data_IF_113912791638
#
_entry.id   IF_113912791638
#
_cell.length_a   1.000
_cell.length_b   1.000
_cell.length_c   1.000
_cell.angle_alpha   90.00
_cell.angle_beta   90.00
_cell.angle_gamma   90.00
#
_symmetry.space_group_name_H-M   'P 1'
#
loop_
_entity.id
_entity.type
_entity.pdbx_description
1 polymer ?
#
# COMPACT_ATOMS: atom_id res chain seq x y z
N UNK A 1 -6.44 74.24 -36.21
CA UNK A 1 -6.45 73.93 -35.19
C UNK A 1 -5.76 72.23 -34.83
N UNK A 2 -5.11 71.47 -34.31
CA UNK A 2 -4.67 70.04 -34.40
C UNK A 2 -4.26 69.48 -32.86
N UNK A 3 -5.58 68.27 -33.31
CA UNK A 3 -5.79 67.94 -32.20
C UNK A 3 -5.05 66.14 -31.73
N UNK A 4 -3.89 66.79 -30.70
CA UNK A 4 -3.34 65.59 -30.84
C UNK A 4 -3.99 64.28 -29.76
N UNK A 5 -3.93 63.23 -30.24
CA UNK A 5 -4.71 62.21 -29.31
C UNK A 5 -2.88 61.27 -28.58
N UNK A 6 -3.13 60.87 -27.43
CA UNK A 6 -2.35 60.23 -26.81
C UNK A 6 -2.98 58.87 -26.71
N UNK A 7 -2.30 58.10 -27.16
CA UNK A 7 -2.22 56.86 -27.15
C UNK A 7 -1.51 56.08 -26.08
N UNK A 8 -2.26 55.96 -24.61
CA UNK A 8 -2.29 54.89 -23.39
C UNK A 8 -2.22 53.93 -23.65
N UNK A 9 -0.60 53.54 -23.69
CA UNK A 9 -0.22 51.64 -23.76
C UNK A 9 0.14 51.46 -22.23
N UNK A 10 -1.05 50.52 -21.31
CA UNK A 10 -1.46 50.17 -20.34
C UNK A 10 -0.66 48.30 -20.44
N UNK A 11 0.39 48.90 -20.20
CA UNK A 11 1.17 47.58 -19.86
C UNK A 11 0.63 46.48 -19.00
N UNK A 12 0.02 45.26 -19.41
CA UNK A 12 -0.90 44.26 -18.40
C UNK A 12 0.94 43.37 -17.76
N UNK A 13 1.28 43.70 -16.71
CA UNK A 13 2.31 42.66 -16.07
C UNK A 13 1.21 41.63 -15.30
N UNK A 14 1.61 40.04 -16.61
CA UNK A 14 0.81 39.02 -15.78
C UNK A 14 2.00 38.65 -14.64
N UNK A 15 1.60 38.13 -13.65
CA UNK A 15 2.41 37.94 -12.60
C UNK A 15 2.35 36.63 -12.25
N UNK A 16 3.02 35.45 -12.76
CA UNK A 16 2.69 34.43 -12.72
C UNK A 16 3.15 33.69 -11.71
N UNK A 17 2.31 33.61 -10.73
CA UNK A 17 3.15 32.96 -9.48
C UNK A 17 2.62 31.36 -9.52
N UNK A 18 4.52 31.38 -9.70
CA UNK A 18 4.90 30.05 -9.33
C UNK A 18 4.72 29.64 -7.76
N UNK A 19 3.75 28.61 -7.92
CA UNK A 19 3.34 27.84 -6.64
C UNK A 19 4.97 27.12 -6.27
N UNK A 20 5.67 27.63 -5.79
CA UNK A 20 6.89 26.87 -4.99
C UNK A 20 6.32 26.30 -3.89
N UNK A 21 6.23 24.90 -4.02
CA UNK A 21 5.89 23.97 -3.00
C UNK A 21 7.04 24.08 -2.38
N UNK A 22 7.10 24.92 -0.98
CA UNK A 22 8.33 24.94 -0.18
C UNK A 22 8.52 23.92 0.62
N UNK A 23 9.60 23.14 -0.21
CA UNK A 23 9.90 21.79 0.07
C UNK A 23 10.64 22.61 1.61
N UNK A 24 10.30 21.43 2.56
CA UNK A 24 11.01 21.71 4.18
C UNK A 24 12.56 21.82 4.17
N UNK A 25 13.08 22.98 4.34
CA UNK A 25 14.64 22.68 4.31
C UNK A 25 15.48 21.25 5.03
N UNK A 26 15.70 20.54 3.78
CA UNK A 26 16.63 19.78 4.55
C UNK A 26 15.44 17.97 4.37
N UNK A 27 14.88 18.10 3.75
CA UNK A 27 13.69 17.31 3.37
C UNK A 27 14.13 16.64 2.55
N UNK A 28 13.72 15.08 2.28
CA UNK A 28 14.68 14.24 1.57
C UNK A 28 13.92 13.34 0.79
N UNK A 29 14.06 12.80 -0.02
CA UNK A 29 12.70 11.78 -0.94
C UNK A 29 13.19 9.93 -0.22
N UNK A 30 12.07 9.62 0.20
CA UNK A 30 11.88 8.62 0.01
C UNK A 30 10.71 7.97 -0.38
N UNK A 31 11.66 6.65 -1.23
CA UNK A 31 10.05 5.76 -1.56
C UNK A 31 9.59 4.79 -1.31
N UNK A 32 8.38 4.63 -1.07
CA UNK A 32 7.26 3.53 -0.72
C UNK A 32 7.41 2.58 -1.74
N UNK A 33 7.65 1.13 -1.36
CA UNK A 33 7.31 -0.03 -2.11
C UNK A 33 6.46 -0.99 -1.89
N UNK A 34 5.83 -1.92 -2.43
CA UNK A 34 5.00 -2.79 -1.71
C UNK A 34 5.71 -4.05 -2.60
N UNK A 35 5.61 -5.78 -2.19
CA UNK A 35 6.38 -6.71 -2.51
C UNK A 35 4.99 -7.74 -2.39
N UNK A 36 4.93 -8.68 -3.21
CA UNK A 36 4.29 -9.86 -2.36
C UNK A 36 5.64 -10.51 -1.62
N UNK A 37 5.12 -11.21 -0.66
CA UNK A 37 6.19 -12.28 0.14
C UNK A 37 5.85 -14.07 -0.33
N UNK A 38 7.27 -14.36 -0.86
CA UNK A 38 6.96 -15.57 -1.26
C UNK A 38 7.11 -16.52 0.16
N UNK A 39 6.49 -17.77 0.64
CA UNK A 39 6.49 -18.51 1.39
C UNK A 39 7.54 -19.39 1.54
N UNK A 40 8.90 -19.43 2.32
CA UNK A 40 9.80 -20.50 2.51
C UNK A 40 9.18 -21.49 2.23
N UNK A 41 9.87 -22.20 0.83
CA UNK A 41 9.51 -23.52 0.43
C UNK A 41 8.49 -24.40 0.20
N UNK A 42 7.77 -22.83 -0.59
CA UNK A 42 6.52 -22.92 -1.70
C UNK A 42 7.24 -22.90 -2.59
N UNK A 43 7.72 -24.24 -3.90
CA UNK A 43 7.87 -23.67 -5.13
C UNK A 43 7.04 -22.92 -5.69
N UNK A 44 7.21 -21.39 -5.63
CA UNK A 44 6.40 -20.94 -6.53
C UNK A 44 6.58 -21.10 -7.86
N UNK A 45 5.54 -21.74 -8.61
CA UNK A 45 4.86 -22.21 -9.86
C UNK A 45 4.39 -21.24 -10.62
N UNK A 46 5.28 -20.21 -11.19
CA UNK A 46 4.83 -19.36 -12.45
C UNK A 46 4.64 -20.28 -13.52
N UNK A 47 3.56 -20.85 -13.29
CA UNK A 47 3.06 -21.91 -14.42
C UNK A 47 2.22 -20.35 -15.09
N UNK A 48 2.74 -20.06 -16.17
CA UNK A 48 1.93 -19.52 -17.35
C UNK A 48 0.85 -20.51 -17.76
N UNK A 49 -0.48 -20.43 -17.27
CA UNK A 49 -1.19 -21.46 -17.04
C UNK A 49 -1.99 -21.74 -18.52
N UNK A 50 -1.35 -22.12 -19.72
CA UNK A 50 -1.78 -21.91 -21.16
C UNK A 50 -3.32 -22.73 -20.95
N UNK A 51 -3.50 -23.08 -19.78
CA UNK A 51 -5.30 -23.43 -19.81
C UNK A 51 -6.35 -22.70 -19.03
N UNK A 52 -5.91 -21.87 -18.62
CA UNK A 52 -6.88 -20.85 -18.25
C UNK A 52 -7.02 -19.61 -19.11
N UNK A 53 -7.69 -19.84 -19.97
CA UNK A 53 -7.81 -18.92 -20.86
C UNK A 53 -7.74 -17.04 -20.82
N UNK A 54 -7.77 -16.82 -19.42
CA UNK A 54 -8.06 -15.79 -19.49
C UNK A 54 -7.46 -14.66 -18.19
N UNK A 55 -6.17 -15.47 -17.74
CA UNK A 55 -5.50 -15.25 -16.78
C UNK A 55 -4.13 -14.35 -17.10
N UNK A 56 -4.19 -12.91 -17.82
CA UNK A 56 -3.70 -12.09 -18.32
C UNK A 56 -2.87 -11.51 -17.25
N UNK A 57 -1.95 -11.62 -16.71
CA UNK A 57 -0.84 -10.97 -15.41
C UNK A 57 -0.38 -11.94 -14.67
N UNK A 58 0.69 -11.40 -13.78
CA UNK A 58 0.96 -12.35 -12.92
C UNK A 58 -0.06 -12.61 -11.87
N UNK A 59 0.20 -14.08 -11.31
CA UNK A 59 -0.57 -14.43 -10.52
C UNK A 59 -0.30 -15.47 -9.69
N UNK A 60 -0.86 -15.45 -7.73
CA UNK A 60 -0.63 -15.97 -7.02
C UNK A 60 -0.29 -17.62 -7.17
N UNK A 61 -0.08 -18.23 -7.04
CA UNK A 61 -0.84 -19.81 -6.78
C UNK A 61 -0.26 -20.45 -5.54
N UNK A 62 -1.26 -21.57 -4.91
CA UNK A 62 -1.11 -21.74 -3.62
C UNK A 62 -1.42 -23.06 -3.40
N UNK A 63 -1.24 -24.26 -3.06
CA UNK A 63 -1.95 -25.24 -3.31
C UNK A 63 -1.77 -26.03 -1.12
N UNK A 64 -2.76 -26.79 -1.34
CA UNK A 64 -2.49 -27.23 -0.33
C UNK A 64 -3.59 -28.72 -0.10
N UNK A 65 -2.73 -30.26 -0.15
CA UNK A 65 -3.07 -31.11 -0.52
C UNK A 65 -3.70 -31.25 -1.84
N UNK A 66 -5.31 -31.56 -1.88
CA UNK A 66 -5.86 -31.46 -3.43
C UNK A 66 -6.39 -29.83 -3.73
N UNK A 67 -6.26 -29.50 -2.87
CA UNK A 67 -7.13 -27.76 -2.99
C UNK A 67 -5.91 -27.16 -3.48
N UNK A 68 -6.50 -25.94 -4.51
CA UNK A 68 -5.72 -25.46 -5.14
C UNK A 68 -6.81 -23.95 -5.32
N UNK A 69 -5.63 -22.70 -5.04
CA UNK A 69 -6.00 -21.38 -5.24
C UNK A 69 -5.20 -20.07 -5.97
N UNK A 70 -6.01 -19.58 -6.96
CA UNK A 70 -5.35 -18.87 -7.73
C UNK A 70 -5.54 -17.65 -7.52
N UNK A 71 -4.50 -16.89 -7.09
CA UNK A 71 -5.19 -15.12 -6.72
C UNK A 71 -4.69 -14.28 -7.79
N UNK A 72 -5.54 -13.78 -8.74
CA UNK A 72 -5.59 -12.57 -9.92
C UNK A 72 -4.74 -11.38 -9.42
N UNK A 73 -5.25 -11.10 -8.72
CA UNK A 73 -5.28 -9.40 -8.24
C UNK A 73 -5.80 -9.12 -6.48
N UNK A 74 -5.52 -8.73 -5.97
CA UNK A 74 -5.57 -7.99 -4.82
C UNK A 74 -5.21 -6.50 -4.28
N UNK A 75 -6.51 -6.20 -3.77
CA UNK A 75 -6.62 -4.48 -4.04
C UNK A 75 -6.82 -4.37 -2.56
N UNK A 76 -6.37 -3.47 -1.54
CA UNK A 76 -6.05 -2.98 -0.24
C UNK A 76 -6.47 -1.42 -0.64
N UNK A 77 -7.12 -1.09 0.39
CA UNK A 77 -7.48 0.49 0.97
C UNK A 77 -6.65 1.06 2.09
N UNK A 78 -5.17 1.41 1.69
CA UNK A 78 -4.49 2.35 2.68
C UNK A 78 -4.54 3.76 2.92
N UNK A 79 -4.42 4.01 4.31
CA UNK A 79 -4.42 5.15 4.97
C UNK A 79 -3.36 5.49 5.78
N UNK A 80 -3.30 7.09 6.10
CA UNK A 80 -2.40 7.33 7.33
C UNK A 80 -1.23 6.07 7.35
N UNK A 81 -0.46 6.23 6.42
CA UNK A 81 1.23 5.68 5.91
C UNK A 81 2.14 6.63 6.83
N UNK A 82 2.70 6.33 7.77
CA UNK A 82 3.57 6.98 8.45
C UNK A 82 4.79 6.50 8.63
N UNK A 83 5.85 7.57 8.74
CA UNK A 83 7.04 7.05 9.25
C UNK A 83 7.07 7.92 11.07
N UNK A 84 7.34 7.20 12.05
CA UNK A 84 7.79 7.54 13.30
C UNK A 84 9.17 7.75 13.54
N UNK A 85 9.65 8.56 14.25
CA UNK A 85 10.78 9.19 14.89
C UNK A 85 11.59 7.85 16.13
N UNK A 86 12.55 8.00 16.05
CA UNK A 86 12.87 7.19 17.10
C UNK A 86 12.82 8.01 18.60
N UNK A 87 12.30 7.23 19.60
CA UNK A 87 12.05 7.89 20.85
C UNK A 87 10.84 8.86 21.19
N UNK A 88 9.76 8.97 20.11
CA UNK A 88 8.19 9.51 19.74
C UNK A 88 7.38 8.83 20.40
N UNK A 89 6.97 8.56 21.62
CA UNK A 89 5.77 8.49 21.53
C UNK A 89 4.51 8.77 21.07
N UNK A 90 4.10 8.31 20.16
CA UNK A 90 2.46 8.81 19.61
C UNK A 90 2.89 10.17 18.62
N UNK A 91 2.15 9.94 17.30
CA UNK A 91 1.67 10.73 16.62
C UNK A 91 0.30 11.03 16.58
N UNK A 92 0.00 12.05 16.39
CA UNK A 92 -1.73 12.69 16.36
C UNK A 92 -1.46 13.08 15.20
N UNK A 93 -2.92 12.49 14.42
CA UNK A 93 -3.29 12.58 13.21
C UNK A 93 -3.73 13.80 12.51
N UNK A 94 -3.73 14.85 13.52
CA UNK A 94 -4.21 16.02 13.23
C UNK A 94 -3.36 17.63 13.44
N UNK A 95 -2.33 16.95 14.31
CA UNK A 95 -1.44 17.56 14.01
C UNK A 95 0.05 17.48 13.08
N UNK A 96 0.49 17.92 12.14
CA UNK A 96 2.14 18.35 11.60
C UNK A 96 3.16 18.80 13.04
N UNK A 97 3.13 17.45 13.45
CA UNK A 97 4.34 17.62 14.18
C UNK A 97 5.60 16.63 13.88
N UNK A 98 6.81 17.68 13.94
CA UNK A 98 8.09 16.85 13.51
C UNK A 98 8.23 15.59 14.28
N UNK A 99 6.97 14.84 14.35
CA UNK A 99 7.88 14.04 15.33
C UNK A 99 7.01 12.72 14.54
N UNK A 100 6.19 12.86 12.98
CA UNK A 100 6.09 11.79 11.95
C UNK A 100 5.85 12.32 10.95
N UNK A 101 6.16 11.48 10.29
CA UNK A 101 6.26 11.33 8.28
C UNK A 101 5.51 10.76 7.92
N UNK A 102 3.81 11.47 7.33
CA UNK A 102 3.14 10.92 6.48
C UNK A 102 3.45 10.73 5.18
N UNK A 103 3.30 9.27 4.59
CA UNK A 103 3.07 9.05 3.02
C UNK A 103 2.13 9.60 2.59
N UNK A 104 0.98 9.44 3.41
CA UNK A 104 -0.45 9.55 2.63
C UNK A 104 -1.33 9.57 4.14
N UNK A 105 -1.88 10.42 4.22
CA UNK A 105 -3.27 11.37 5.58
C UNK A 105 -4.31 10.32 4.88
N UNK A 106 -4.81 10.34 3.35
CA UNK A 106 -5.99 10.34 2.63
C UNK A 106 -6.24 8.95 2.75
N UNK A 107 -7.15 8.72 2.31
CA UNK A 107 -7.49 6.88 1.35
C UNK A 107 -6.88 6.89 0.21
N UNK A 108 -6.20 5.86 -0.01
CA UNK A 108 -5.22 5.28 -1.37
C UNK A 108 -6.13 3.97 -1.76
N UNK A 109 -6.29 3.01 -2.79
CA UNK A 109 -6.29 2.30 -3.60
C UNK A 109 -4.86 1.54 -4.08
N UNK A 110 -4.57 0.87 -3.47
CA UNK A 110 -3.28 -0.26 -3.58
C UNK A 110 -3.29 -1.19 -4.26
N UNK A 111 -2.92 -1.64 -4.96
CA UNK A 111 -2.57 -2.88 -6.12
C UNK A 111 -1.44 -3.65 -5.22
N UNK A 112 -1.43 -4.53 -4.77
CA UNK A 112 -0.66 -5.25 -4.43
C UNK A 112 0.05 -6.15 -4.96
N UNK A 113 1.14 -6.11 -5.49
CA UNK A 113 2.20 -7.11 -6.40
C UNK A 113 1.75 -8.15 -5.89
N UNK A 114 1.96 -9.31 -6.51
CA UNK A 114 1.88 -10.81 -6.49
C UNK A 114 3.17 -11.60 -6.90
N UNK A 115 4.05 -10.82 -6.47
CA UNK A 115 5.30 -11.00 -6.86
C UNK A 115 6.61 -10.90 -5.68
N UNK A 116 7.56 -11.65 -5.47
CA UNK A 116 8.38 -10.89 -4.60
C UNK A 116 9.66 -9.41 -5.20
N UNK A 117 9.06 -9.15 -6.30
CA UNK A 117 9.92 -7.95 -6.57
C UNK A 117 8.89 -6.69 -6.21
N UNK A 118 9.82 -6.04 -5.34
CA UNK A 118 9.28 -4.57 -5.23
C UNK A 118 8.89 -3.56 -5.95
N UNK A 119 7.56 -3.22 -5.98
CA UNK A 119 7.05 -2.09 -7.08
C UNK A 119 6.80 -0.87 -6.08
N UNK A 120 7.18 0.15 -6.57
CA UNK A 120 7.67 1.70 -5.84
C UNK A 120 5.78 2.19 -6.05
N UNK A 121 5.46 2.84 -4.92
CA UNK A 121 4.08 3.00 -4.57
C UNK A 121 3.88 4.39 -4.43
N UNK A 122 4.52 5.02 -3.71
CA UNK A 122 4.79 6.37 -3.65
C UNK A 122 5.47 6.71 -3.38
N UNK A 123 5.69 8.45 -3.28
CA UNK A 123 7.62 8.41 -2.93
C UNK A 123 7.01 10.27 -2.71
N UNK A 124 7.64 10.62 -1.29
CA UNK A 124 7.39 11.87 -0.06
C UNK A 124 8.64 12.12 -0.08
N UNK A 125 8.84 13.52 0.30
CA UNK A 125 9.77 14.05 1.04
C UNK A 125 9.69 14.00 2.67
N UNK A 126 10.50 13.65 3.43
CA UNK A 126 10.67 13.66 4.89
C UNK A 126 11.77 13.69 5.38
N UNK A 127 11.61 14.91 6.48
CA UNK A 127 12.66 15.28 6.97
C UNK A 127 13.88 14.29 7.48
N UNK A 128 15.37 14.91 7.28
CA UNK A 128 16.37 13.97 8.04
C UNK A 128 15.79 13.62 9.31
N UNK A 129 16.49 12.46 9.31
CA UNK A 129 16.43 11.99 10.81
C UNK A 129 16.35 10.44 10.74
N UNK A 130 16.15 9.66 11.87
CA UNK A 130 16.38 8.54 12.52
C UNK A 130 14.69 8.04 12.27
N UNK A 131 14.37 6.63 11.83
CA UNK A 131 12.75 6.60 11.93
C UNK A 131 12.81 5.13 12.41
N UNK A 132 12.53 4.75 13.62
CA UNK A 132 12.26 3.37 14.08
C UNK A 132 11.33 2.54 14.03
N UNK A 133 10.21 2.76 13.42
CA UNK A 133 8.75 2.44 13.13
C UNK A 133 7.95 2.80 12.09
N UNK A 134 7.68 2.13 11.29
CA UNK A 134 6.59 2.75 9.96
C UNK A 134 4.99 2.12 10.50
N UNK A 135 3.69 2.59 10.28
CA UNK A 135 2.56 2.58 10.25
C UNK A 135 1.94 2.57 9.30
N UNK A 136 0.61 1.33 8.76
CA UNK A 136 0.27 1.42 7.80
C UNK A 136 -1.74 1.25 8.62
N UNK A 137 -2.28 1.83 7.71
CA UNK A 137 -3.82 1.55 8.26
C UNK A 137 -4.21 1.11 7.04
N UNK A 138 -5.08 0.39 7.34
CA UNK A 138 -5.81 -0.67 6.40
C UNK A 138 -7.62 -0.39 6.63
N UNK A 139 -7.91 0.18 6.15
CA UNK A 139 -8.81 1.13 5.58
C UNK A 139 -9.85 0.80 5.05
N UNK A 140 -11.36 0.65 6.12
CA UNK A 140 -12.61 0.69 5.89
C UNK A 140 -12.99 1.44 5.37
N UNK A 141 -13.60 1.81 3.80
CA UNK A 141 -14.02 2.63 3.48
C UNK A 141 -15.56 3.25 3.82
N UNK A 142 -15.93 4.12 4.01
CA UNK A 142 -17.15 4.64 4.37
C UNK A 142 -17.77 5.67 3.61
N UNK A 143 -18.85 6.00 3.55
CA UNK A 143 -19.77 7.45 2.95
C UNK A 143 -19.19 8.77 3.78
N UNK A 144 -18.30 8.88 4.30
CA UNK A 144 -17.90 9.89 5.44
C UNK A 144 -17.44 10.67 4.34
N UNK A 145 -17.19 12.23 4.26
CA UNK A 145 -16.72 13.06 4.15
C UNK A 145 -15.03 13.16 3.81
N UNK A 146 -14.86 12.61 5.16
CA UNK A 146 -13.32 11.68 4.59
C UNK A 146 -12.89 11.16 3.54
N UNK A 147 -13.84 10.25 2.95
CA UNK A 147 -13.58 9.10 1.97
C UNK A 147 -14.48 9.57 1.01
N UNK A 148 -14.84 10.57 0.27
CA UNK A 148 -15.19 11.37 -0.46
C UNK A 148 -14.91 11.11 -2.03
N UNK A 149 -13.52 11.63 -2.17
CA UNK A 149 -12.35 12.04 -2.60
C UNK A 149 -11.82 10.76 -3.08
N UNK A 150 -12.20 9.65 -2.31
CA UNK A 150 -11.53 8.31 -2.93
C UNK A 150 -12.72 7.59 -3.49
N UNK A 151 -13.80 7.66 -3.02
CA UNK A 151 -15.23 7.01 -4.23
C UNK A 151 -15.41 7.55 -4.69
N UNK A 152 -15.11 8.92 -5.33
CA UNK A 152 -14.97 9.57 -6.86
C UNK A 152 -13.89 9.02 -7.49
N UNK A 153 -12.88 8.76 -7.18
CA UNK A 153 -11.85 8.29 -7.90
C UNK A 153 -11.80 6.78 -8.35
N UNK A 154 -12.23 6.02 -7.37
CA UNK A 154 -13.01 4.80 -7.27
C UNK A 154 -14.04 4.10 -7.00
N UNK A 155 -15.03 4.62 -8.22
CA UNK A 155 -16.64 4.80 -8.62
C UNK A 155 -17.29 3.36 -8.53
N UNK A 156 -16.25 2.27 -8.34
CA UNK A 156 -16.42 0.61 -8.52
C UNK A 156 -16.14 0.12 -7.03
N UNK A 157 -15.48 0.77 -6.02
CA UNK A 157 -15.43 0.43 -4.93
C UNK A 157 -16.91 0.25 -3.87
N UNK A 158 -17.00 -0.79 -3.58
CA UNK A 158 -17.80 -1.41 -2.32
C UNK A 158 -17.46 -0.31 -1.19
N UNK A 159 -19.05 0.39 -0.56
CA UNK A 159 -18.74 0.95 0.69
C UNK A 159 -18.56 0.06 1.96
N UNK A 160 -18.28 0.41 2.77
CA UNK A 160 -17.72 -0.57 4.08
C UNK A 160 -16.96 -1.99 3.66
N UNK A 161 -15.72 -1.98 2.65
CA UNK A 161 -14.89 -2.84 2.55
C UNK A 161 -13.36 -2.10 2.56
N UNK A 162 -12.70 -2.82 2.73
CA UNK A 162 -11.45 -1.92 2.53
C UNK A 162 -9.97 -3.05 1.58
N UNK A 163 -10.44 -4.67 1.37
CA UNK A 163 -9.60 -5.44 0.87
C UNK A 163 -10.65 -5.73 0.21
N UNK A 164 -10.13 -6.25 -1.14
CA UNK A 164 -11.09 -7.40 -2.52
C UNK A 164 -9.84 -8.02 -3.42
N UNK A 165 -9.98 -9.74 -3.30
CA UNK A 165 -8.78 -10.24 -4.06
C UNK A 165 -9.95 -10.86 -4.89
N UNK A 166 -9.22 -10.87 -5.56
CA UNK A 166 -10.08 -12.21 -6.97
C UNK A 166 -9.04 -13.04 -7.64
N UNK A 167 -10.12 -14.27 -7.59
CA UNK A 167 -9.18 -14.56 -8.38
C UNK A 167 -9.83 -16.40 -8.29
N UNK A 168 -9.20 -17.94 -8.39
CA UNK A 168 -10.12 -18.95 -8.61
C UNK A 168 -9.67 -19.60 -7.05
N UNK A 169 -10.55 -20.71 -7.10
CA UNK A 169 -10.83 -21.61 -6.21
C UNK A 169 -10.86 -22.67 -6.54
N UNK A 170 -10.01 -24.07 -6.50
CA UNK A 170 -10.40 -25.06 -7.09
C UNK A 170 -11.27 -24.98 -8.70
N UNK A 171 -10.56 -24.15 -9.38
CA UNK A 171 -11.07 -23.58 -10.76
C UNK A 171 -12.40 -22.60 -10.76
N UNK A 172 -13.18 -22.52 -9.61
CA UNK A 172 -14.09 -21.85 -9.47
C UNK A 172 -13.84 -20.37 -9.21
N UNK A 173 -14.39 -19.29 -10.02
CA UNK A 173 -14.19 -17.89 -9.93
C UNK A 173 -14.42 -17.49 -8.22
N UNK A 174 -13.48 -16.32 -8.21
CA UNK A 174 -14.19 -16.14 -6.91
C UNK A 174 -13.73 -14.26 -6.74
N UNK A 175 -14.89 -13.75 -5.76
CA UNK A 175 -14.43 -11.93 -5.54
C UNK A 175 -14.35 -12.11 -3.93
N UNK A 176 -13.73 -12.15 -3.23
CA UNK A 176 -13.54 -11.82 -1.52
C UNK A 176 -13.48 -10.45 -1.35
N UNK A 177 -14.06 -9.81 -0.40
CA UNK A 177 -14.26 -8.73 0.23
C UNK A 177 -14.24 -8.48 2.07
N UNK A 178 -13.22 -7.80 2.15
CA UNK A 178 -13.09 -8.11 3.77
C UNK A 178 -13.64 -6.22 4.34
N UNK A 179 -13.96 -6.39 5.06
CA UNK A 179 -14.07 -5.15 5.96
C UNK A 179 -13.24 -4.75 7.51
N UNK A 180 -12.36 -5.44 7.20
CA UNK A 180 -11.30 -5.26 8.54
C UNK A 180 -10.62 -4.13 8.49
N UNK A 181 -10.54 -3.58 9.73
CA UNK A 181 -9.78 -1.82 9.76
C UNK A 181 -8.73 -2.05 10.99
N UNK A 182 -7.64 -1.83 10.70
CA UNK A 182 -6.36 -1.56 11.68
C UNK A 182 -5.19 -1.01 11.17
N UNK A 183 -4.11 -0.89 12.22
CA UNK A 183 -3.10 0.05 11.68
C UNK A 183 -2.12 -1.83 11.92
N UNK A 184 -1.35 -1.88 10.97
CA UNK A 184 -0.17 -2.75 11.19
C UNK A 184 1.03 -1.70 11.37
N UNK A 185 1.95 -1.98 12.40
CA UNK A 185 2.92 -1.42 12.89
C UNK A 185 4.26 -2.02 12.53
N UNK A 186 5.07 -1.94 12.22
CA UNK A 186 6.57 -2.78 12.03
C UNK A 186 7.28 -2.00 12.58
N UNK A 187 8.42 -2.37 13.44
CA UNK A 187 9.60 -2.04 13.97
C UNK A 187 10.55 -1.76 12.68
N UNK A 188 11.17 -1.12 12.45
CA UNK A 188 12.52 -1.15 11.61
C UNK A 188 13.74 -1.54 12.24
N UNK A 189 14.54 -2.69 12.19
CA UNK A 189 15.39 -2.86 12.15
C UNK A 189 16.31 -3.60 11.31
N UNK A 190 17.34 -2.50 11.28
CA UNK A 190 17.91 -1.11 12.05
C UNK A 190 16.76 -0.29 11.64
N UNK A 191 17.15 0.70 12.62
CA UNK A 191 16.13 2.19 12.01
C UNK A 191 16.78 2.69 10.87
N UNK A 192 15.63 3.08 10.24
CA UNK A 192 15.82 3.87 9.00
C UNK A 192 16.56 5.24 8.88
N UNK A 193 17.23 5.30 8.53
CA UNK A 193 18.38 6.72 8.38
C UNK A 193 18.62 7.33 6.97
N UNK A 194 17.14 8.94 7.20
CA UNK A 194 17.33 9.25 6.28
C UNK A 194 18.02 10.60 6.44
N UNK A 195 19.37 10.81 5.57
CA UNK A 195 20.83 11.74 5.63
C UNK A 195 20.39 12.39 4.02
N UNK A 196 19.95 12.24 3.53
CA UNK A 196 19.77 12.22 1.95
C UNK A 196 20.97 12.15 0.84
N UNK A 197 22.04 11.56 1.36
CA UNK A 197 22.89 11.39 1.05
C UNK A 197 22.56 10.75 -0.13
N UNK A 198 21.90 9.34 0.08
CA UNK A 198 21.30 8.06 -0.73
C UNK A 198 19.85 8.01 -0.90
N UNK A 199 19.36 7.58 -1.61
CA UNK A 199 17.54 7.50 -1.68
C UNK A 199 17.84 6.23 -1.15
N UNK A 200 16.59 6.47 -0.20
CA UNK A 200 16.02 6.01 1.06
C UNK A 200 14.68 5.13 0.50
N UNK A 201 14.59 3.70 0.50
CA UNK A 201 13.58 3.05 -0.28
C UNK A 201 12.75 2.10 1.35
N UNK A 202 11.91 2.56 1.30
CA UNK A 202 11.08 0.92 2.16
C UNK A 202 10.38 0.36 1.73
N UNK A 203 10.37 -0.75 1.76
CA UNK A 203 9.46 -1.55 1.32
C UNK A 203 8.85 -2.76 2.57
N UNK A 204 7.00 -2.40 1.81
CA UNK A 204 6.07 -3.01 2.80
C UNK A 204 5.80 -4.54 2.09
N UNK A 205 6.12 -5.46 3.14
CA UNK A 205 6.00 -7.20 1.95
C UNK A 205 4.74 -7.26 2.82
N UNK A 206 4.25 -8.07 2.17
CA UNK A 206 2.81 -8.91 2.37
C UNK A 206 2.75 -10.21 2.08
N UNK A 207 2.31 -11.42 2.82
CA UNK A 207 2.72 -12.43 2.41
C UNK A 207 1.18 -13.20 2.69
N UNK A 208 0.71 -12.84 1.16
CA UNK A 208 -0.66 -12.80 0.69
C UNK A 208 -0.86 -14.52 0.60
N UNK A 209 0.28 -15.43 0.28
CA UNK A 209 0.08 -16.77 -0.02
C UNK A 209 -0.89 -17.62 1.24
N UNK A 210 -0.44 -16.60 2.85
CA UNK A 210 -1.25 -17.12 4.16
C UNK A 210 -2.21 -16.56 4.15
N UNK A 211 -2.87 -15.87 3.67
CA UNK A 211 -4.31 -15.10 4.09
C UNK A 211 -5.54 -16.60 3.90
N UNK A 212 -5.64 -16.97 3.05
CA UNK A 212 -6.37 -18.21 3.10
C UNK A 212 -5.81 -19.71 3.59
N UNK A 213 -5.75 -19.65 4.50
CA UNK A 213 -4.36 -20.82 5.33
C UNK A 213 -5.70 -20.87 6.82
N UNK A 214 -5.63 -21.92 7.26
CA UNK A 214 -5.78 -22.57 8.63
C UNK A 214 -4.73 -22.83 8.63
N UNK A 215 -3.69 -21.96 9.97
CA UNK A 215 -2.69 -22.09 10.00
C UNK A 215 -0.89 -22.19 8.94
N UNK A 216 -0.05 -22.04 9.06
CA UNK A 216 0.76 -21.56 8.77
C UNK A 216 1.23 -23.01 7.42
N UNK A 217 1.00 -24.10 7.92
CA UNK A 217 0.86 -25.19 6.85
C UNK A 217 -0.22 -25.84 6.73
N UNK A 218 -1.12 -25.47 7.39
CA UNK A 218 -2.60 -25.59 7.06
C UNK A 218 -3.04 -25.93 5.75
N UNK A 219 -4.56 -26.22 5.59
CA UNK A 219 -5.38 -26.66 4.80
C UNK A 219 -5.86 -25.14 4.32
N UNK A 220 -6.24 -25.16 2.49
CA UNK A 220 -6.61 -24.18 2.24
C UNK A 220 -8.18 -23.96 2.79
N UNK A 221 -8.48 -22.58 3.15
CA UNK A 221 -9.46 -22.03 3.31
C UNK A 221 -10.72 -21.27 1.95
N UNK A 222 -11.29 -21.98 1.65
CA UNK A 222 -12.44 -21.23 0.54
C UNK A 222 -12.85 -19.99 0.99
N UNK A 223 -11.89 -19.22 0.11
CA UNK A 223 -12.40 -17.75 -0.11
C UNK A 223 -14.11 -17.46 0.29
N UNK A 224 -14.66 -18.00 -0.69
CA UNK A 224 -16.29 -17.70 -0.63
C UNK A 224 -17.02 -17.98 0.89
N UNK A 225 -16.37 -18.86 2.17
CA UNK A 225 -16.55 -18.98 3.33
C UNK A 225 -15.86 -17.96 4.55
N UNK A 226 -14.87 -16.71 3.65
CA UNK A 226 -14.52 -16.13 4.58
C UNK A 226 -15.00 -14.73 4.64
N UNK A 227 -15.70 -14.28 3.71
CA UNK A 227 -16.67 -12.94 3.43
C UNK A 227 -17.23 -12.66 4.86
N UNK A 228 -17.92 -11.80 4.69
CA UNK A 228 -19.29 -11.23 5.90
C UNK A 228 -20.09 -12.36 6.23
N UNK A 229 -20.40 -12.54 7.36
CA UNK A 229 -21.18 -14.02 7.86
C UNK A 229 -20.54 -15.11 7.68
N UNK A 230 -19.03 -15.33 7.18
CA UNK A 230 -18.34 -16.55 7.11
C UNK A 230 -17.70 -17.27 8.15
N UNK A 231 -18.04 -18.71 8.17
CA UNK A 231 -17.47 -18.90 9.58
C UNK A 231 -16.16 -18.96 9.38
N UNK A 232 -15.10 -19.13 8.46
CA UNK A 232 -13.77 -18.47 8.18
C UNK A 232 -13.04 -17.10 8.64
N UNK A 233 -14.29 -16.04 8.44
CA UNK A 233 -13.59 -14.78 8.72
C UNK A 233 -12.76 -13.84 9.14
N UNK A 234 -13.05 -14.25 10.57
CA UNK A 234 -12.22 -14.00 11.47
C UNK A 234 -10.34 -14.77 11.67
N UNK A 235 -10.81 -16.20 11.26
CA UNK A 235 -8.87 -16.92 10.50
C UNK A 235 -8.17 -15.92 9.37
N UNK A 236 -9.28 -15.66 8.44
CA UNK A 236 -8.68 -14.89 7.78
C UNK A 236 -8.04 -13.40 7.60
N UNK A 237 -8.58 -13.19 8.19
CA UNK A 237 -8.80 -11.62 8.49
C UNK A 237 -7.38 -11.23 9.65
N UNK A 238 -7.44 -12.51 10.57
CA UNK A 238 -6.12 -12.54 11.57
C UNK A 238 -4.91 -12.84 10.46
N UNK A 239 -5.05 -13.46 9.57
CA UNK A 239 -4.03 -13.99 9.10
C UNK A 239 -3.40 -12.82 8.04
N UNK A 240 -4.55 -12.23 7.35
CA UNK A 240 -4.05 -10.42 6.85
C UNK A 240 -3.27 -9.45 8.25
N UNK A 241 -3.92 -9.83 8.73
CA UNK A 241 -3.13 -8.43 9.94
C UNK A 241 -1.77 -8.74 10.16
N UNK A 242 -1.65 -10.26 10.34
CA UNK A 242 -0.30 -10.44 10.49
C UNK A 242 0.70 -10.97 9.43
N UNK A 243 0.53 -10.53 8.45
CA UNK A 243 1.27 -10.68 7.06
C UNK A 243 2.07 -9.42 6.93
N UNK A 244 1.85 -8.56 7.46
CA UNK A 244 2.59 -7.67 7.03
C UNK A 244 3.89 -7.16 7.67
N UNK A 245 4.70 -7.04 6.91
CA UNK A 245 6.30 -5.95 7.54
C UNK A 245 6.92 -5.33 6.33
N UNK A 246 7.74 -4.35 7.53
CA UNK A 246 8.47 -3.50 6.73
C UNK A 246 10.00 -2.99 6.88
N UNK A 247 10.54 -3.20 6.08
CA UNK A 247 12.29 -2.73 6.03
C UNK A 247 12.61 -1.79 5.28
N UNK A 248 13.66 -1.22 5.51
CA UNK A 248 14.83 -0.71 4.74
C UNK A 248 15.08 -1.68 3.17
N UNK A 249 15.12 -1.43 2.08
CA UNK A 249 15.68 -2.08 0.90
C UNK A 249 15.70 -1.21 -0.15
N UNK A 250 17.68 -1.43 0.08
CA UNK A 250 18.24 -0.34 -1.09
C UNK A 250 18.21 -0.50 -2.51
N UNK A 251 18.25 -2.49 -2.87
CA UNK A 251 18.56 -2.96 -3.88
C UNK A 251 17.15 -3.10 -4.51
N UNK A 252 15.60 -2.52 -4.13
CA UNK A 252 14.44 -2.89 -3.87
C UNK A 252 14.03 -4.74 -4.67
N UNK A 253 14.36 -5.25 -4.34
CA UNK A 253 14.65 -7.12 -4.61
C UNK A 253 13.51 -7.19 -3.54
N UNK A 254 12.69 -7.14 -2.70
CA UNK A 254 12.00 -7.03 -1.63
C UNK A 254 12.67 -7.95 -0.68
N UNK A 255 13.45 -8.02 -0.72
CA UNK A 255 14.20 -8.77 0.62
C UNK A 255 14.86 -8.29 1.92
N UNK A 256 14.59 -8.53 2.58
CA UNK A 256 15.05 -7.71 4.12
C UNK A 256 16.61 -8.13 4.50
N UNK A 257 17.11 -8.47 3.41
CA UNK A 257 18.86 -8.80 3.57
C UNK A 257 19.92 -8.29 2.87
N UNK A 258 19.56 -6.56 2.88
CA UNK A 258 20.86 -5.60 2.64
C UNK A 258 21.48 -5.58 3.01
N UNK A 259 22.33 -6.49 2.72
CA UNK A 259 24.07 -6.80 3.85
C UNK A 259 25.33 -6.25 3.01
#
# INVERSE_FOLDING_TARGET
>A
MSTKRFLSLCALALATAACDSATAPGAKSVSLSFAGARPAGVAAGFRSSATMANAVGDSLMVTAGSDTLVITRVEVVAREIELRRAGVSGCDSTLSSDSCEYFSASARLVVLPLTDVATQVLEVDVAAGTYSSMRIKVHKVSDDAGDAAFLVANPNWPTGESIRVTGFYNGTPFTYLSDVNFHAEESLSPPLVVDGATPTNLTVRIDIASWFRNGAAGPLINPATAGSGGGNKSTVENNIQNSVRAFEDRDRDGDERDG
#
